data_IF_384356298254
#
_entry.id   IF_384356298254
#
_cell.length_a   1.000
_cell.length_b   1.000
_cell.length_c   1.000
_cell.angle_alpha   90.00
_cell.angle_beta   90.00
_cell.angle_gamma   90.00
#
_symmetry.space_group_name_H-M   'P 1'
#
loop_
_entity.id
_entity.type
_entity.pdbx_description
1 polymer ?
#
# COMPACT_ATOMS: atom_id res chain seq x y z
N UNK A 1 14.22 -16.50 -10.31
CA UNK A 1 13.20 -16.67 -9.94
C UNK A 1 13.16 -15.86 -8.34
N UNK A 2 12.85 -14.30 -8.03
CA UNK A 2 12.76 -13.95 -6.65
C UNK A 2 12.02 -14.65 -5.70
N UNK A 3 12.58 -15.11 -4.56
CA UNK A 3 10.99 -15.56 -3.92
C UNK A 3 11.40 -14.45 -2.52
N UNK A 4 10.70 -13.16 -3.01
CA UNK A 4 11.02 -12.32 -1.80
C UNK A 4 9.78 -12.26 -0.62
N UNK A 5 8.75 -13.16 -0.73
CA UNK A 5 7.68 -13.17 0.28
C UNK A 5 8.66 -14.29 1.37
N UNK A 6 9.56 -15.32 0.99
CA UNK A 6 10.48 -16.35 2.26
C UNK A 6 11.02 -15.50 2.67
N UNK A 7 11.79 -14.04 2.89
CA UNK A 7 12.41 -13.26 3.29
C UNK A 7 11.81 -12.01 4.24
N UNK A 8 10.99 -11.29 3.32
CA UNK A 8 9.93 -10.04 3.82
C UNK A 8 8.39 -10.33 2.90
N UNK A 9 7.49 -10.23 4.11
CA UNK A 9 6.25 -9.97 3.87
C UNK A 9 5.97 -8.96 2.90
N UNK A 10 6.11 -8.42 2.27
CA UNK A 10 5.76 -7.24 1.56
C UNK A 10 6.88 -6.83 0.46
N UNK A 11 6.10 -6.08 -0.72
CA UNK A 11 6.71 -5.65 -2.39
C UNK A 11 6.34 -4.37 -2.47
N UNK A 12 6.30 -3.65 -3.48
CA UNK A 12 5.68 -2.96 -4.37
C UNK A 12 6.55 -3.12 -5.86
N UNK A 13 5.02 -3.21 -6.47
CA UNK A 13 5.70 -3.39 -8.29
C UNK A 13 5.03 -2.16 -9.26
N UNK A 14 5.04 -1.76 -10.22
CA UNK A 14 4.83 -0.91 -11.03
C UNK A 14 4.15 -1.67 -12.09
N UNK A 15 2.81 -1.38 -12.04
CA UNK A 15 1.89 -2.03 -13.39
C UNK A 15 1.20 -1.03 -13.50
N UNK A 16 1.44 -0.56 -14.67
CA UNK A 16 0.67 -0.16 -16.05
C UNK A 16 1.26 1.63 -15.04
N UNK A 17 1.78 1.44 -15.03
CA UNK A 17 2.59 3.09 -14.14
C UNK A 17 2.12 3.55 -12.93
N UNK A 18 1.33 2.51 -12.20
CA UNK A 18 1.00 2.27 -10.92
C UNK A 18 1.81 1.53 -9.78
N UNK A 19 2.15 2.58 -8.85
CA UNK A 19 2.83 1.42 -7.79
C UNK A 19 1.64 0.63 -7.12
N UNK A 20 1.88 -0.04 -6.60
CA UNK A 20 0.90 -1.25 -5.70
C UNK A 20 1.92 -1.69 -4.94
N UNK A 21 1.19 -1.53 -3.61
CA UNK A 21 2.06 -2.30 -2.53
C UNK A 21 1.30 -3.82 -2.50
N UNK A 22 1.97 -5.06 -2.78
CA UNK A 22 1.57 -6.03 -2.14
C UNK A 22 2.28 -6.62 -0.79
N UNK A 23 0.81 -7.18 0.29
CA UNK A 23 1.21 -7.64 1.24
C UNK A 23 0.91 -9.20 1.71
N UNK A 24 1.96 -9.82 2.32
CA UNK A 24 1.66 -11.14 2.39
C UNK A 24 1.40 -11.46 3.90
N UNK A 25 -0.05 -11.75 4.30
CA UNK A 25 -0.49 -11.62 5.61
C UNK A 25 -1.36 -12.97 5.74
N UNK A 26 -1.28 -14.05 6.99
CA UNK A 26 -1.67 -14.69 7.37
C UNK A 26 -2.26 -16.00 6.18
N UNK A 27 -0.76 -16.56 5.45
CA UNK A 27 -0.84 -16.86 4.31
C UNK A 27 -1.51 -16.48 2.77
N UNK A 28 -2.53 -15.35 3.10
CA UNK A 28 -2.99 -14.94 1.83
C UNK A 28 -1.78 -13.28 1.18
N UNK A 29 -2.56 -12.90 0.09
CA UNK A 29 -1.80 -12.11 -0.50
C UNK A 29 -3.04 -10.72 -0.65
N UNK A 30 -2.85 -9.71 -0.06
CA UNK A 30 -3.18 -8.26 -0.44
C UNK A 30 -2.72 -7.05 -1.21
N UNK A 31 -3.09 -6.74 -2.36
CA UNK A 31 -2.82 -5.48 -3.29
C UNK A 31 -3.57 -4.13 -2.98
N UNK A 32 -2.83 -2.80 -2.68
CA UNK A 32 -3.34 -2.11 -2.61
C UNK A 32 -2.65 -0.97 -3.38
N UNK A 33 -3.03 0.54 -3.74
CA UNK A 33 -2.23 1.37 -4.24
C UNK A 33 -1.55 1.96 -2.87
N UNK A 34 -0.03 2.03 -3.77
CA UNK A 34 1.23 2.06 -2.60
C UNK A 34 1.46 4.35 -2.22
N UNK A 35 0.81 4.61 -3.65
CA UNK A 35 0.84 6.66 -3.18
C UNK A 35 0.32 6.53 -1.80
N UNK A 36 0.69 7.46 -1.31
CA UNK A 36 0.06 8.57 -0.29
C UNK A 36 -1.37 9.38 -0.60
N UNK A 37 -2.31 9.14 0.08
CA UNK A 37 -2.85 9.92 -0.70
C UNK A 37 -3.31 11.65 0.13
N UNK A 38 -1.93 11.64 0.70
CA UNK A 38 -1.79 13.29 1.17
C UNK A 38 -1.74 14.10 0.20
N UNK A 39 -0.12 14.25 -0.08
CA UNK A 39 0.13 15.02 -1.68
C UNK A 39 0.41 14.09 -2.69
N UNK A 40 0.40 13.22 -2.87
CA UNK A 40 0.42 12.17 -3.80
C UNK A 40 2.04 11.32 -3.84
N UNK A 41 2.90 12.31 -3.46
CA UNK A 41 4.57 12.06 -3.42
C UNK A 41 5.05 10.82 -2.66
N UNK A 42 4.43 10.47 -1.23
CA UNK A 42 5.06 8.94 -0.88
C UNK A 42 4.61 8.00 -1.33
N UNK A 43 5.85 7.21 -1.56
CA UNK A 43 5.10 5.55 -1.82
C UNK A 43 5.42 4.94 -0.47
N UNK A 44 4.13 3.83 -0.26
CA UNK A 44 4.06 3.32 1.04
C UNK A 44 4.86 1.84 0.56
N UNK A 45 6.09 1.77 0.77
CA UNK A 45 6.88 1.15 0.72
C UNK A 45 7.33 -0.42 2.13
N UNK A 46 6.60 0.05 3.45
CA UNK A 46 7.21 -0.12 4.25
C UNK A 46 5.97 -0.88 5.05
N UNK A 47 6.10 -1.50 5.58
CA UNK A 47 4.92 -2.53 6.50
C UNK A 47 4.95 -2.90 7.83
N UNK A 48 4.00 -2.41 8.67
CA UNK A 48 4.61 -2.59 9.93
C UNK A 48 3.44 -3.44 10.59
N UNK A 49 3.18 -4.55 11.77
CA UNK A 49 2.46 -4.95 12.32
C UNK A 49 1.67 -5.92 11.33
N UNK A 50 2.51 -6.36 10.31
CA UNK A 50 1.90 -7.18 9.12
C UNK A 50 1.18 -6.83 8.07
N UNK A 51 0.54 -5.70 8.03
CA UNK A 51 -0.50 -5.30 7.39
C UNK A 51 -0.45 -3.77 6.97
N UNK A 52 0.01 -3.32 8.57
CA UNK A 52 -0.25 -1.23 8.12
C UNK A 52 0.89 -0.66 7.48
N UNK A 53 0.48 -0.63 6.10
CA UNK A 53 1.61 0.36 5.38
C UNK A 53 1.49 1.41 5.70
N UNK A 54 3.18 2.48 6.10
CA UNK A 54 3.38 3.69 6.29
C UNK A 54 4.30 4.49 5.50
N UNK A 55 3.65 5.57 5.36
CA UNK A 55 4.66 6.67 4.56
C UNK A 55 5.27 6.73 5.13
N UNK A 56 6.66 7.04 4.30
CA UNK A 56 8.26 7.29 4.58
C UNK A 56 8.01 9.08 5.43
N UNK A 57 7.21 9.76 4.40
CA UNK A 57 7.41 11.44 4.40
C UNK A 57 6.82 11.50 5.77
N UNK A 58 5.10 11.24 6.29
CA UNK A 58 4.76 11.65 7.24
C UNK A 58 3.91 10.62 8.03
N UNK A 59 4.76 9.79 8.13
CA UNK A 59 4.13 8.47 8.69
C UNK A 59 2.15 8.47 8.51
N UNK A 60 1.85 8.87 7.84
CA UNK A 60 0.33 8.46 7.58
C UNK A 60 0.83 7.01 7.43
N UNK A 61 -0.47 6.02 8.48
CA UNK A 61 -1.06 4.73 7.97
C UNK A 61 -1.89 3.95 7.69
N UNK A 62 -1.83 3.18 6.71
CA UNK A 62 -2.80 2.76 5.97
C UNK A 62 -3.07 1.11 6.43
N UNK A 63 -4.23 0.35 6.59
CA UNK A 63 -4.28 -0.64 6.17
C UNK A 63 -4.59 -1.51 5.21
N UNK A 64 -3.67 -2.38 4.85
CA UNK A 64 -3.46 -3.03 3.94
C UNK A 64 -4.79 -3.62 3.06
N UNK A 65 -5.57 -4.40 4.11
CA UNK A 65 -6.52 -5.34 3.94
C UNK A 65 -7.76 -4.49 3.94
N UNK A 66 -8.06 -3.17 4.28
CA UNK A 66 -9.25 -2.20 3.92
C UNK A 66 -8.85 -1.47 3.21
N UNK A 67 -7.63 -1.06 2.73
CA UNK A 67 -7.76 0.61 2.40
C UNK A 67 -7.75 1.61 2.96
N UNK A 68 -8.53 1.86 4.24
CA UNK A 68 -8.80 2.83 5.45
C UNK A 68 -7.23 3.48 5.55
N UNK A 69 -7.22 4.88 6.05
CA UNK A 69 -6.77 5.61 6.99
C UNK A 69 -6.63 5.02 8.00
N UNK A 70 -5.60 4.49 9.16
CA UNK A 70 -5.63 4.24 10.41
C UNK A 70 -5.09 5.54 11.62
N UNK A 71 -3.99 6.08 10.31
CA UNK A 71 -3.65 7.40 11.28
C UNK A 71 -3.30 8.31 10.15
N UNK A 72 -3.77 9.32 10.27
CA UNK A 72 -3.49 10.68 9.57
C UNK A 72 -1.91 11.27 9.68
N UNK A 73 -1.42 11.99 8.35
CA UNK A 73 -0.39 12.53 8.44
C UNK A 73 0.09 13.05 9.38
N UNK A 74 1.38 12.94 9.75
CA UNK A 74 1.91 14.28 11.19
C UNK A 74 2.33 15.34 10.23
N UNK A 75 1.39 16.75 10.30
CA UNK A 75 1.87 17.92 9.97
C UNK A 75 1.63 18.79 10.63
N UNK A 76 2.32 20.22 10.08
CA UNK A 76 2.38 21.36 11.19
C UNK A 76 0.68 21.66 11.80
N UNK A 77 0.32 22.33 12.57
CA UNK A 77 -1.23 22.41 13.20
C UNK A 77 -2.04 23.64 12.40
N UNK A 78 -0.72 23.79 12.03
CA UNK A 78 -1.66 26.06 11.29
C UNK A 78 -1.96 25.32 9.69
N UNK A 79 -1.24 24.27 9.06
CA UNK A 79 -1.48 23.94 7.74
C UNK A 79 -2.44 22.97 7.60
N UNK A 80 -3.55 23.02 7.03
CA UNK A 80 -4.92 22.26 6.88
C UNK A 80 -4.28 20.62 5.86
N UNK A 81 -4.31 19.75 6.15
CA UNK A 81 -4.21 18.31 5.49
C UNK A 81 -4.62 18.34 4.53
N UNK A 82 -4.22 18.76 3.19
CA UNK A 82 -4.58 18.14 2.13
C UNK A 82 -4.24 16.91 1.02
N UNK A 83 -5.57 16.53 0.88
CA UNK A 83 -5.54 15.05 0.53
C UNK A 83 -5.68 15.61 -1.07
N UNK A 84 -4.71 14.84 -2.39
CA UNK A 84 -5.26 14.73 -3.24
C UNK A 84 -6.54 14.55 -3.47
N UNK A 85 -6.88 15.54 -4.46
CA UNK A 85 -8.52 15.15 -4.48
C UNK A 85 -8.81 13.74 -5.85
N UNK A 86 -7.77 13.30 -6.33
CA UNK A 86 -8.02 12.19 -7.18
C UNK A 86 -7.64 10.84 -6.11
N UNK A 87 -6.86 11.17 -5.37
CA UNK A 87 -6.47 9.57 -4.75
C UNK A 87 -6.67 10.72 -2.74
N UNK A 88 -7.69 10.07 -2.63
CA UNK A 88 -8.58 10.23 -1.08
C UNK A 88 -8.25 8.45 -0.58
N UNK A 89 -8.41 8.35 1.03
CA UNK A 89 -8.72 7.22 1.63
C UNK A 89 -10.11 6.98 1.82
N UNK A 90 -10.52 5.92 1.43
CA UNK A 90 -9.66 4.35 2.00
C UNK A 90 -9.32 4.26 -0.02
N UNK A 91 -7.69 3.78 0.42
CA UNK A 91 -7.27 3.46 -0.91
C UNK A 91 -7.60 2.22 -1.89
N UNK A 92 -7.74 2.20 -3.01
CA UNK A 92 -7.73 1.52 -3.50
C UNK A 92 -6.87 0.03 -4.01
N UNK A 93 -7.87 -0.72 -3.45
CA UNK A 93 -7.09 -2.00 -3.07
C UNK A 93 -7.73 -3.18 -4.63
N UNK A 94 -7.11 -4.02 -5.13
CA UNK A 94 -6.64 -5.03 -6.43
C UNK A 94 -6.89 -5.93 -5.73
N UNK A 95 -7.61 -6.96 -6.43
CA UNK A 95 -7.82 -8.44 -6.50
C UNK A 95 -6.52 -8.67 -6.96
N UNK A 96 -6.39 -9.70 -5.82
CA UNK A 96 -5.00 -10.69 -5.94
C UNK A 96 -5.29 -12.21 -6.07
N UNK A 97 -5.12 -13.04 -7.29
CA UNK A 97 -5.10 -14.36 -7.63
C UNK A 97 -3.40 -15.26 -7.76
N UNK A 98 -3.46 -16.36 -7.03
CA UNK A 98 -2.37 -16.72 -7.17
C UNK A 98 -2.93 -17.94 -8.28
N UNK A 99 -1.93 -17.80 -9.44
CA UNK A 99 -2.39 -18.91 -10.50
C UNK A 99 -1.23 -20.27 -10.39
N UNK A 100 -1.44 -21.31 -10.80
CA UNK A 100 -1.22 -22.72 -10.73
C UNK A 100 0.09 -22.48 -10.50
N UNK A 101 0.78 -21.80 -11.27
CA UNK A 101 2.44 -21.89 -11.76
C UNK A 101 3.13 -21.07 -10.72
N UNK A 102 2.09 -20.34 -9.74
CA UNK A 102 2.76 -19.83 -8.45
C UNK A 102 2.80 -18.08 -8.80
N UNK A 103 2.20 -17.90 -10.17
CA UNK A 103 2.50 -16.22 -10.57
C UNK A 103 1.67 -15.24 -9.22
N UNK A 104 1.55 -14.13 -9.14
CA UNK A 104 0.70 -13.37 -8.56
C UNK A 104 0.09 -12.33 -9.23
N UNK A 105 -0.99 -12.44 -9.82
CA UNK A 105 -1.67 -12.04 -10.60
C UNK A 105 -3.15 -10.98 -9.79
N UNK A 106 -2.71 -9.66 -11.08
CA UNK A 106 -3.05 -8.55 -9.66
C UNK A 106 -3.97 -7.79 -11.06
N UNK A 107 -5.71 -7.78 -10.85
CA UNK A 107 -6.46 -7.15 -11.53
C UNK A 107 -6.39 -5.45 -11.39
N UNK A 108 -6.02 -4.64 -12.37
CA UNK A 108 -5.65 -3.16 -11.55
C UNK A 108 -7.04 -2.58 -12.66
#
# INVERSE_FOLDING_TARGET
>A
MAKIFDERNHAVVMVNNVPVLIVKYNGKFYAMDARCPHMGCGVLSEVQDGHIAVCPLHKAKFDVLTGDMVSPPIVMPERPCEFNRELHPPLKRYDVRVSPEGLLEIDI
#
